data_IF_948435705626
#
_entry.id   IF_948435705626
#
_cell.length_a   1.000
_cell.length_b   1.000
_cell.length_c   1.000
_cell.angle_alpha   90.00
_cell.angle_beta   90.00
_cell.angle_gamma   90.00
#
_symmetry.space_group_name_H-M   'P 1'
#
loop_
_entity.id
_entity.type
_entity.pdbx_description
1 polymer ?
#
# COMPACT_ATOMS: atom_id res chain seq x y z
N UNK A 1 23.45 -14.74 -3.86
CA UNK A 1 22.06 -14.13 -5.59
C UNK A 1 20.94 -14.41 -4.96
N UNK A 2 20.41 -16.06 -4.54
CA UNK A 2 19.04 -16.05 -5.31
C UNK A 2 17.87 -15.50 -3.98
N UNK A 3 18.86 -15.82 -2.48
CA UNK A 3 17.99 -15.45 -1.21
C UNK A 3 17.64 -13.91 -1.56
N UNK A 4 18.25 -12.96 -1.81
CA UNK A 4 17.96 -11.33 -2.38
C UNK A 4 16.99 -11.10 -3.44
N UNK A 5 16.89 -12.34 -3.99
CA UNK A 5 15.98 -12.11 -5.24
C UNK A 5 14.42 -12.28 -4.58
N UNK A 6 14.34 -13.58 -3.66
CA UNK A 6 13.48 -13.78 -4.07
C UNK A 6 12.83 -13.03 -2.28
N UNK A 7 13.18 -12.63 -1.58
CA UNK A 7 13.16 -11.37 -0.67
C UNK A 7 12.09 -10.13 -1.11
N UNK A 8 13.22 -9.48 -2.34
CA UNK A 8 12.19 -8.67 -3.03
C UNK A 8 10.98 -8.72 -4.15
N UNK A 9 10.64 -10.25 -4.03
CA UNK A 9 9.78 -11.38 -5.01
C UNK A 9 7.92 -11.03 -3.24
N UNK A 10 8.70 -11.31 -2.44
CA UNK A 10 8.01 -11.82 -1.03
C UNK A 10 7.70 -9.97 -1.11
N UNK A 11 8.26 -8.93 -0.88
CA UNK A 11 8.03 -7.43 -0.39
C UNK A 11 6.90 -7.70 -1.36
N UNK A 12 7.18 -7.67 -3.10
CA UNK A 12 6.55 -7.52 -3.72
C UNK A 12 5.10 -7.68 -4.04
N UNK A 13 4.90 -9.28 -3.73
CA UNK A 13 3.66 -9.87 -3.40
C UNK A 13 3.51 -9.15 -1.69
N UNK A 14 3.75 -8.79 -0.68
CA UNK A 14 2.72 -8.71 0.44
C UNK A 14 2.17 -7.46 0.36
N UNK A 15 2.98 -6.27 -0.50
CA UNK A 15 2.66 -5.13 -0.59
C UNK A 15 1.07 -4.85 -1.99
N UNK A 16 1.41 -6.00 -3.15
CA UNK A 16 0.38 -6.14 -3.68
C UNK A 16 -0.63 -7.00 -3.09
N UNK A 17 -0.81 -7.63 -2.30
CA UNK A 17 -1.79 -8.29 -0.99
C UNK A 17 -2.34 -6.62 -0.36
N UNK A 18 -1.44 -6.02 0.55
CA UNK A 18 -2.48 -5.05 0.72
C UNK A 18 -2.84 -4.26 0.35
N UNK A 19 -1.87 -3.95 -1.09
CA UNK A 19 -2.98 -2.83 -2.05
C UNK A 19 -4.49 -3.31 -2.82
N UNK A 20 -4.36 -4.64 -2.87
CA UNK A 20 -5.85 -5.83 -3.14
C UNK A 20 -6.82 -5.49 -1.92
N UNK A 21 -6.02 -5.96 -0.43
CA UNK A 21 -7.48 -5.94 0.65
C UNK A 21 -7.73 -4.44 0.78
N UNK A 22 -7.33 -3.63 0.33
CA UNK A 22 -7.36 -2.17 0.82
C UNK A 22 -8.42 -1.69 -0.88
N UNK A 23 -7.94 -1.97 -2.20
CA UNK A 23 -8.77 -1.81 -2.65
C UNK A 23 -10.31 -2.54 -2.84
N UNK A 24 -10.37 -3.64 -1.96
CA UNK A 24 -11.46 -4.83 -1.46
C UNK A 24 -12.25 -3.59 -0.75
N UNK A 25 -11.93 -2.75 0.18
CA UNK A 25 -12.50 -2.13 1.83
C UNK A 25 -13.15 -0.97 0.25
N UNK A 26 -12.74 -0.26 -0.58
CA UNK A 26 -13.49 0.74 -1.49
C UNK A 26 -14.62 0.32 -1.96
N UNK A 27 -14.52 -0.91 -2.44
CA UNK A 27 -14.97 -1.56 -3.40
C UNK A 27 -16.64 -2.55 -3.05
N UNK A 28 -15.97 -3.04 -2.28
CA UNK A 28 -16.86 -4.34 -1.35
C UNK A 28 -17.81 -3.60 -0.50
N UNK A 29 -18.10 -2.51 -0.39
CA UNK A 29 -18.98 -1.51 0.68
C UNK A 29 -19.25 -2.34 2.03
N UNK A 30 -17.68 -2.53 2.41
CA UNK A 30 -18.18 -3.42 3.93
C UNK A 30 -18.71 -2.74 4.68
N UNK A 31 -19.91 -3.40 4.78
CA UNK A 31 -20.94 -3.22 5.90
C UNK A 31 -22.34 -2.14 4.81
N UNK A 32 -22.46 -2.42 3.81
CA UNK A 32 -23.78 -2.34 2.63
C UNK A 32 -24.09 -0.81 2.23
N UNK A 33 -22.71 0.39 2.45
CA UNK A 33 -22.55 1.77 2.36
C UNK A 33 -20.80 1.77 2.11
N UNK A 34 -21.34 2.68 1.01
CA UNK A 34 -19.60 3.08 0.52
C UNK A 34 -19.08 4.07 1.80
N UNK A 35 -17.98 3.67 1.91
CA UNK A 35 -16.68 4.71 2.94
C UNK A 35 -17.15 6.28 2.62
N UNK A 36 -17.78 6.75 1.39
CA UNK A 36 -17.80 8.20 0.76
C UNK A 36 -19.59 7.99 1.63
N UNK A 37 -20.43 7.81 1.76
CA UNK A 37 -21.75 7.65 2.15
C UNK A 37 -21.61 7.74 3.61
N UNK A 38 -21.09 6.93 4.33
CA UNK A 38 -20.40 6.91 5.33
C UNK A 38 -19.95 8.27 6.19
N UNK A 39 -19.16 8.63 5.36
CA UNK A 39 -18.13 9.95 5.38
C UNK A 39 -19.24 11.27 5.61
N UNK A 40 -19.90 11.28 4.73
CA UNK A 40 -20.92 12.30 4.07
C UNK A 40 -21.96 12.12 5.57
N UNK A 41 -22.50 10.94 5.95
CA UNK A 41 -23.31 11.17 6.81
C UNK A 41 -22.88 11.83 8.29
N UNK A 42 -21.48 12.20 8.50
CA UNK A 42 -21.63 12.63 9.65
C UNK A 42 -20.66 13.72 9.11
N UNK A 43 -21.28 15.15 9.25
CA UNK A 43 -21.28 16.60 9.38
C UNK A 43 -19.71 16.69 10.21
N UNK A 44 -18.61 17.27 10.29
CA UNK A 44 -17.81 16.67 10.82
C UNK A 44 -16.51 17.33 10.21
N UNK A 45 -16.32 18.63 11.26
CA UNK A 45 -15.15 19.43 11.26
C UNK A 45 -13.51 19.16 10.98
N UNK A 46 -13.53 17.81 11.28
CA UNK A 46 -12.03 17.08 11.21
C UNK A 46 -12.00 16.05 10.02
N UNK A 47 -13.38 15.50 9.31
CA UNK A 47 -13.60 14.21 8.44
C UNK A 47 -12.68 14.73 6.88
N UNK A 48 -11.97 14.99 6.39
CA UNK A 48 -10.96 15.29 5.49
C UNK A 48 -11.94 15.02 4.24
N UNK A 49 -11.91 16.20 3.26
CA UNK A 49 -12.66 16.04 2.22
C UNK A 49 -12.28 14.66 1.03
N UNK A 50 -13.66 14.16 0.59
CA UNK A 50 -13.18 12.97 -0.54
C UNK A 50 -12.28 13.13 -1.44
N UNK A 51 -11.06 13.98 -1.32
CA UNK A 51 -9.90 14.37 -2.42
C UNK A 51 -8.72 13.90 -1.47
N UNK A 52 -8.81 14.17 -0.16
CA UNK A 52 -7.78 13.53 0.72
C UNK A 52 -7.08 13.04 0.65
N UNK A 53 -8.62 11.19 0.39
CA UNK A 53 -7.70 10.12 -0.09
C UNK A 53 -7.05 9.61 -1.40
N UNK A 54 -6.96 10.90 -2.14
CA UNK A 54 -6.53 10.53 -3.12
C UNK A 54 -4.61 10.25 -3.19
N UNK A 55 -3.85 10.97 -1.68
CA UNK A 55 -2.89 10.92 -0.94
C UNK A 55 -2.38 9.44 -0.98
N UNK A 56 -3.51 8.47 -0.85
CA UNK A 56 -2.78 7.04 -0.51
C UNK A 56 -2.38 6.55 -1.89
N UNK A 57 -2.90 6.80 -3.08
CA UNK A 57 -2.43 6.67 -4.09
C UNK A 57 -1.27 6.95 -4.92
N UNK A 58 -0.92 8.29 -4.18
CA UNK A 58 0.43 8.35 -4.87
C UNK A 58 1.37 7.95 -3.78
N UNK A 59 1.23 7.48 -2.63
CA UNK A 59 2.07 6.94 -1.39
C UNK A 59 1.92 5.84 -1.94
N UNK A 60 1.41 4.51 -2.61
CA UNK A 60 1.02 3.50 -2.97
C UNK A 60 2.19 3.01 -4.18
N UNK A 61 1.89 4.44 -5.29
CA UNK A 61 2.56 4.93 -6.19
C UNK A 61 4.45 5.22 -6.03
N UNK A 62 4.24 5.52 -4.82
CA UNK A 62 6.09 6.01 -4.95
C UNK A 62 6.26 4.40 -3.99
N UNK A 63 5.93 3.75 -2.97
CA UNK A 63 5.94 2.40 -2.79
C UNK A 63 6.49 1.28 -3.62
N UNK A 64 5.25 1.02 -4.74
CA UNK A 64 5.16 0.47 -6.26
C UNK A 64 6.71 0.67 -7.08
N UNK A 65 7.26 2.14 -6.94
CA UNK A 65 8.24 2.40 -8.07
C UNK A 65 9.69 2.14 -7.53
N UNK A 66 9.54 2.25 -5.94
CA UNK A 66 10.84 1.83 -4.90
C UNK A 66 10.86 0.69 -4.97
N UNK A 67 9.94 -0.43 -4.95
CA UNK A 67 10.11 -1.93 -5.06
C UNK A 67 10.20 -2.21 -6.20
N UNK A 68 10.07 -1.51 -7.31
CA UNK A 68 10.32 -2.22 -8.98
C UNK A 68 11.72 -1.74 -8.87
N UNK A 69 12.03 -0.59 -8.66
CA UNK A 69 13.49 -0.08 -8.71
C UNK A 69 14.79 -0.93 -8.49
N UNK A 70 14.06 -1.91 -7.11
CA UNK A 70 15.20 -2.72 -6.56
C UNK A 70 15.39 -4.03 -7.41
N UNK A 71 14.84 -3.91 -9.18
CA UNK A 71 15.07 -5.06 -9.45
C UNK A 71 15.89 -4.72 -10.57
N UNK A 72 16.28 -3.09 -10.89
CA UNK A 72 17.23 -2.95 -11.98
C UNK A 72 18.60 -3.07 -11.31
N UNK A 73 19.60 -3.17 -12.42
CA UNK A 73 21.09 -3.54 -11.91
C UNK A 73 21.67 -2.01 -10.88
N UNK A 74 21.18 -1.09 -11.21
CA UNK A 74 22.01 0.15 -10.73
C UNK A 74 21.59 0.15 -9.42
N UNK A 75 20.57 -0.27 -8.71
CA UNK A 75 19.95 -0.66 -7.17
C UNK A 75 20.14 -1.95 -6.70
N UNK A 76 20.85 -3.05 -7.72
CA UNK A 76 20.65 -4.03 -7.25
C UNK A 76 21.57 -4.34 -5.10
N UNK A 77 22.35 -3.02 -5.12
CA UNK A 77 23.47 -3.36 -4.04
C UNK A 77 22.47 -2.50 -2.95
N UNK A 78 21.73 -1.75 -3.51
CA UNK A 78 20.69 -1.03 -2.25
C UNK A 78 20.07 -2.45 -1.43
N UNK A 79 20.44 -2.57 -0.21
CA UNK A 79 19.98 -3.37 0.42
C UNK A 79 18.60 -3.09 0.80
N UNK A 80 17.72 -4.16 0.86
CA UNK A 80 16.28 -4.13 1.94
C UNK A 80 16.99 -3.25 3.35
N UNK A 81 16.88 -2.46 3.99
CA UNK A 81 17.26 -2.24 5.29
C UNK A 81 17.02 -3.11 5.76
N UNK A 82 15.11 -2.98 6.45
CA UNK A 82 14.01 -3.97 6.64
C UNK A 82 13.10 -4.54 6.23
N UNK A 83 13.46 -5.90 5.53
CA UNK A 83 12.18 -6.20 5.01
C UNK A 83 11.58 -6.85 5.83
N UNK A 84 11.56 -7.26 6.65
CA UNK A 84 10.51 -7.86 7.58
C UNK A 84 9.59 -6.88 8.68
N UNK A 85 10.26 -5.59 8.63
CA UNK A 85 9.26 -4.47 8.94
C UNK A 85 8.73 -4.10 8.28
N UNK A 86 8.79 -3.77 6.63
CA UNK A 86 7.79 -3.76 5.21
C UNK A 86 6.97 -4.74 5.19
N UNK A 87 7.19 -6.23 5.85
CA UNK A 87 6.28 -7.17 5.66
C UNK A 87 4.92 -7.22 6.46
N UNK A 88 5.39 -6.65 8.00
CA UNK A 88 4.74 -6.08 8.89
C UNK A 88 3.50 -4.89 8.69
N UNK A 89 4.84 -3.71 7.81
CA UNK A 89 3.76 -2.93 7.27
C UNK A 89 2.78 -2.96 6.58
N UNK A 90 2.70 -4.08 5.85
CA UNK A 90 2.22 -4.38 4.59
C UNK A 90 0.45 -5.20 5.23
N UNK A 91 0.78 -5.64 6.47
CA UNK A 91 -0.07 -6.26 7.17
C UNK A 91 -1.22 -5.83 7.67
N UNK A 92 -0.49 -4.59 8.46
CA UNK A 92 -0.72 -3.58 9.32
C UNK A 92 -1.59 -2.46 8.46
N UNK A 93 -1.57 -2.44 6.74
CA UNK A 93 -2.23 -1.39 5.89
C UNK A 93 -3.71 -1.67 6.12
#
# INVERSE_FOLDING_TARGET
>A
MKKETSIKIVNLAGFAAALYVNYLSVVTRMGGRSIRELSDKYANLFTPSNQTFAIWSLIYSLVFVFLIAQFFPKYKDTRFGNSYLFLISCILN
#
